data_IF_181635053130
#
_entry.id   IF_181635053130
#
_cell.length_a   1.000
_cell.length_b   1.000
_cell.length_c   1.000
_cell.angle_alpha   90.00
_cell.angle_beta   90.00
_cell.angle_gamma   90.00
#
_symmetry.space_group_name_H-M   'P 1'
#
loop_
_entity.id
_entity.type
_entity.pdbx_description
1 polymer ?
#
# COMPACT_ATOMS: atom_id res chain seq x y z
N UNK A 1 19.18 15.04 36.94
CA UNK A 1 18.75 16.47 36.17
C UNK A 1 18.76 16.36 34.83
N UNK A 2 18.41 16.52 34.00
CA UNK A 2 17.00 16.20 33.72
C UNK A 2 16.63 15.55 32.47
N UNK A 3 15.69 14.06 32.58
CA UNK A 3 15.17 13.60 32.30
C UNK A 3 13.91 14.63 31.11
N UNK A 4 14.28 14.88 29.77
CA UNK A 4 13.68 15.57 29.21
C UNK A 4 12.68 14.14 28.14
N UNK A 5 11.50 14.29 28.60
CA UNK A 5 10.08 13.30 28.65
C UNK A 5 9.71 14.24 27.15
N UNK A 6 9.68 13.66 26.25
CA UNK A 6 9.27 14.50 24.95
C UNK A 6 7.98 13.21 25.00
N UNK A 7 6.87 13.73 25.26
CA UNK A 7 5.53 13.19 25.43
C UNK A 7 4.73 13.76 23.97
N UNK A 8 3.99 13.40 23.19
CA UNK A 8 2.61 13.83 22.96
C UNK A 8 2.93 14.33 21.36
N UNK A 9 2.91 13.61 20.30
CA UNK A 9 2.35 13.54 18.99
C UNK A 9 2.04 12.12 18.39
N UNK A 10 0.92 11.83 19.18
CA UNK A 10 0.35 10.45 18.98
C UNK A 10 -0.79 10.91 18.21
N UNK A 11 -0.98 11.09 16.81
CA UNK A 11 -1.60 11.58 16.01
C UNK A 11 -0.83 11.58 14.64
N UNK A 12 -1.58 11.27 13.68
CA UNK A 12 -1.43 11.47 12.12
C UNK A 12 -0.02 10.35 11.63
N UNK A 13 0.43 9.43 12.34
CA UNK A 13 1.53 8.44 12.05
C UNK A 13 0.96 7.26 12.21
N UNK A 14 -0.61 6.94 12.20
CA UNK A 14 -0.79 5.29 11.74
C UNK A 14 -0.89 4.12 10.92
N UNK A 15 0.16 4.80 9.76
CA UNK A 15 0.39 3.91 8.77
C UNK A 15 1.46 4.10 8.04
N UNK A 16 2.36 4.30 8.09
CA UNK A 16 3.81 4.43 7.80
C UNK A 16 3.82 4.09 6.39
N UNK A 17 4.61 4.65 4.77
CA UNK A 17 4.85 4.04 3.70
C UNK A 17 6.18 2.63 4.67
N UNK A 18 5.66 1.60 3.90
CA UNK A 18 6.74 0.08 4.35
C UNK A 18 7.41 0.09 2.92
N UNK A 19 8.95 0.42 2.56
CA UNK A 19 9.20 -0.24 0.99
C UNK A 19 9.03 -1.60 1.22
N UNK A 20 8.16 -2.19 0.44
CA UNK A 20 8.64 -4.04 0.00
C UNK A 20 8.68 -4.25 -1.20
N UNK A 21 9.63 -5.16 -1.58
CA UNK A 21 9.80 -5.77 -2.87
C UNK A 21 9.10 -7.02 -3.13
N UNK A 22 7.96 -7.19 -3.69
CA UNK A 22 7.46 -8.02 -4.27
C UNK A 22 7.88 -8.98 -6.00
N UNK A 23 8.11 -9.92 -5.43
CA UNK A 23 9.04 -10.67 -7.15
C UNK A 23 7.32 -10.87 -7.75
N UNK A 24 7.82 -10.27 -9.19
CA UNK A 24 6.63 -10.27 -10.07
C UNK A 24 6.97 -11.01 -11.09
N UNK A 25 6.12 -11.56 -12.33
CA UNK A 25 6.52 -11.76 -13.26
C UNK A 25 6.76 -10.75 -14.25
N UNK A 26 7.59 -11.01 -15.10
CA UNK A 26 7.65 -9.72 -16.01
C UNK A 26 6.24 -9.46 -16.84
N UNK A 27 6.03 -10.22 -17.44
CA UNK A 27 4.11 -9.90 -17.85
C UNK A 27 3.50 -9.36 -17.20
N UNK A 28 3.44 -9.90 -15.50
CA UNK A 28 2.19 -9.37 -14.73
C UNK A 28 2.39 -7.32 -14.30
N UNK A 29 3.91 -7.52 -14.21
CA UNK A 29 4.19 -6.11 -14.11
C UNK A 29 3.93 -5.07 -14.97
N UNK A 30 4.56 -5.81 -16.50
CA UNK A 30 3.87 -5.02 -17.69
C UNK A 30 2.46 -4.60 -17.81
N UNK A 31 1.74 -5.85 -17.30
CA UNK A 31 0.13 -5.57 -17.09
C UNK A 31 -0.19 -4.02 -16.33
N UNK A 32 0.28 -4.61 -15.36
CA UNK A 32 -0.39 -3.55 -14.22
C UNK A 32 0.38 -2.34 -14.50
N UNK A 33 1.66 -1.77 -14.94
CA UNK A 33 2.09 -0.63 -15.70
C UNK A 33 0.72 0.03 -16.93
N UNK A 34 0.40 -1.11 -17.57
CA UNK A 34 -0.45 -0.39 -18.49
C UNK A 34 -1.34 -0.08 -17.96
N UNK A 35 -2.77 -0.93 -17.00
CA UNK A 35 -3.60 -0.84 -16.36
C UNK A 35 -3.63 0.57 -15.60
N UNK A 36 -2.23 1.10 -14.95
CA UNK A 36 -2.42 2.07 -13.98
C UNK A 36 -2.07 3.78 -14.95
N UNK A 37 -1.66 3.56 -16.28
CA UNK A 37 -1.41 4.67 -16.79
C UNK A 37 -2.51 4.89 -17.58
N UNK A 38 -3.86 3.55 -18.03
CA UNK A 38 -5.13 3.92 -18.69
C UNK A 38 -5.67 4.30 -17.64
N UNK A 39 -5.58 3.95 -16.40
CA UNK A 39 -6.62 4.90 -15.29
C UNK A 39 -6.17 5.72 -14.51
N UNK A 40 -5.23 6.40 -15.13
CA UNK A 40 -4.16 7.69 -13.88
C UNK A 40 -3.93 7.03 -12.55
N UNK A 41 -3.82 5.99 -12.52
CA UNK A 41 -3.13 5.77 -11.06
C UNK A 41 -1.96 5.07 -11.02
N UNK A 42 -1.66 5.06 -9.64
CA UNK A 42 -0.09 4.50 -9.96
C UNK A 42 0.26 2.84 -9.86
N UNK A 43 1.10 2.28 -9.82
CA UNK A 43 0.75 0.67 -9.86
C UNK A 43 0.53 0.49 -8.62
N UNK A 44 1.38 1.27 -7.50
CA UNK A 44 0.88 1.07 -6.00
C UNK A 44 -0.55 0.93 -5.57
N UNK A 45 -1.08 1.80 -5.75
CA UNK A 45 -2.90 1.66 -5.84
C UNK A 45 -3.27 0.69 -6.42
N UNK A 46 -2.87 0.33 -7.60
CA UNK A 46 -3.62 -0.84 -8.26
C UNK A 46 -3.46 -1.73 -7.79
N UNK A 47 -2.01 -2.19 -6.77
CA UNK A 47 -2.03 -3.53 -6.36
C UNK A 47 -2.97 -3.55 -5.08
N UNK A 48 -2.79 -2.07 -3.88
CA UNK A 48 -3.78 -2.23 -2.62
C UNK A 48 -4.84 -1.82 -3.50
N UNK A 49 -5.69 -1.65 -4.40
CA UNK A 49 -6.80 -1.69 -4.64
C UNK A 49 -7.61 -3.37 -4.85
N UNK A 50 -6.84 -3.92 -5.80
CA UNK A 50 -6.83 -5.38 -5.77
C UNK A 50 -7.20 -6.45 -4.42
N UNK A 51 -5.41 -6.29 -3.84
CA UNK A 51 -5.78 -6.50 -2.46
C UNK A 51 -6.97 -6.54 -2.02
N UNK A 52 -7.49 -5.40 -1.66
CA UNK A 52 -8.62 -4.61 -0.75
C UNK A 52 -9.90 -5.55 -1.12
N UNK A 53 -10.11 -5.50 -2.60
CA UNK A 53 -11.14 -6.68 -3.55
C UNK A 53 -11.34 -7.50 -2.96
N UNK A 54 -9.94 -8.59 -3.27
CA UNK A 54 -9.72 -9.57 -2.50
C UNK A 54 -10.39 -10.12 -1.47
N UNK A 55 -9.95 -9.58 -0.30
CA UNK A 55 -10.02 -9.21 0.93
C UNK A 55 -11.75 -8.85 1.39
N UNK A 56 -12.16 -8.72 0.64
CA UNK A 56 -13.89 -8.40 1.15
C UNK A 56 -14.07 -9.47 0.28
N UNK A 57 -13.85 -9.90 -0.62
CA UNK A 57 -14.34 -11.19 -1.46
C UNK A 57 -14.05 -12.26 -0.62
N UNK A 58 -13.35 -12.49 0.27
CA UNK A 58 -12.83 -13.53 0.72
C UNK A 58 -13.61 -13.40 2.28
N UNK A 59 -13.85 -12.09 2.57
CA UNK A 59 -14.41 -12.00 4.54
C UNK A 59 -15.89 -12.12 4.37
N UNK A 60 -16.59 -12.18 3.14
CA UNK A 60 -18.13 -12.46 2.60
C UNK A 60 -18.39 -13.60 2.36
N UNK A 61 -17.68 -14.95 2.43
CA UNK A 61 -17.97 -16.24 2.57
C UNK A 61 -17.39 -17.18 3.49
#
# INVERSE_FOLDING_TARGET
>A
MGEVSNGGRAGVDDDPWEVTSVKMRRSTKRAVKLYAVERDKTMQSVLEEALQRLLVEKSTK
#
